data_IF_146771203394
#
_entry.id   IF_146771203394
#
_cell.length_a   1.000
_cell.length_b   1.000
_cell.length_c   1.000
_cell.angle_alpha   90.00
_cell.angle_beta   90.00
_cell.angle_gamma   90.00
#
_symmetry.space_group_name_H-M   'P 1'
#
loop_
_entity.id
_entity.type
_entity.pdbx_description
1 polymer ?
#
# COMPACT_ATOMS: atom_id res chain seq x y z
N UNK A 1 -19.28 14.49 13.91
CA UNK A 1 -17.85 13.59 12.99
C UNK A 1 -16.96 13.90 13.93
N UNK A 2 -16.59 12.40 14.75
CA UNK A 2 -15.59 12.74 15.48
C UNK A 2 -14.26 12.51 14.37
N UNK A 3 -13.36 12.83 15.23
CA UNK A 3 -11.59 12.69 14.39
C UNK A 3 -11.54 11.18 13.91
N UNK A 4 -11.66 10.09 14.68
CA UNK A 4 -11.37 8.87 14.25
C UNK A 4 -12.41 8.47 12.87
N UNK A 5 -13.48 8.69 12.40
CA UNK A 5 -14.43 8.91 11.53
C UNK A 5 -14.43 9.49 10.39
N UNK A 6 -13.45 10.78 10.51
CA UNK A 6 -12.89 11.31 9.67
C UNK A 6 -11.26 10.34 9.22
N UNK A 7 -10.58 9.93 9.88
CA UNK A 7 -9.58 9.48 9.66
C UNK A 7 -9.77 8.10 8.47
N UNK A 8 -10.92 7.52 9.22
CA UNK A 8 -11.54 6.20 8.62
C UNK A 8 -12.14 6.75 7.22
N UNK A 9 -12.70 7.69 6.99
CA UNK A 9 -13.09 7.88 5.65
C UNK A 9 -11.79 8.75 4.23
N UNK A 10 -10.80 9.01 5.50
CA UNK A 10 -9.51 9.29 4.43
C UNK A 10 -8.69 7.97 3.91
N UNK A 11 -8.93 7.01 5.13
CA UNK A 11 -7.97 5.67 4.62
C UNK A 11 -9.12 4.90 3.60
N UNK A 12 -10.57 4.39 3.85
CA UNK A 12 -10.99 4.03 3.19
C UNK A 12 -11.33 5.15 1.27
N UNK A 13 -10.75 6.03 1.33
CA UNK A 13 -10.81 7.04 0.17
C UNK A 13 -9.38 6.79 -1.08
N UNK A 14 -8.22 6.79 0.20
CA UNK A 14 -7.13 6.28 -0.43
C UNK A 14 -6.94 4.34 -0.84
N UNK A 15 -7.92 3.78 0.02
CA UNK A 15 -7.77 2.03 -0.52
C UNK A 15 -8.72 2.03 -1.65
N UNK A 16 -9.79 3.42 -1.96
CA UNK A 16 -10.30 3.19 -3.10
C UNK A 16 -9.58 3.37 -4.31
N UNK A 17 -8.62 4.72 -4.39
CA UNK A 17 -7.77 4.86 -5.26
C UNK A 17 -6.62 4.14 -5.44
N UNK A 18 -5.82 3.23 -4.37
CA UNK A 18 -5.31 2.08 -4.60
C UNK A 18 -5.40 0.64 -5.23
N UNK A 19 -7.20 0.79 -5.42
CA UNK A 19 -7.17 -0.27 -6.75
C UNK A 19 -6.65 0.05 -8.29
N UNK A 20 -7.18 1.13 -8.38
CA UNK A 20 -6.76 1.84 -9.50
C UNK A 20 -5.26 1.08 -10.18
N UNK A 21 -4.78 0.87 -9.16
CA UNK A 21 -2.92 0.04 -9.36
C UNK A 21 -2.80 -1.23 -9.05
N UNK A 22 -4.28 -2.09 -8.95
CA UNK A 22 -4.38 -3.17 -9.12
C UNK A 22 -3.69 -4.29 -10.03
N UNK A 23 -3.66 -3.42 -11.20
CA UNK A 23 -3.12 -4.19 -12.60
C UNK A 23 -1.51 -4.22 -11.96
N UNK A 24 -1.06 -3.60 -11.49
CA UNK A 24 0.67 -3.75 -11.39
C UNK A 24 0.81 -4.91 -10.43
N UNK A 25 0.06 -5.05 -9.11
CA UNK A 25 0.34 -6.11 -8.43
C UNK A 25 0.02 -7.33 -9.26
N UNK A 26 -1.21 -7.77 -10.26
CA UNK A 26 -1.46 -8.39 -11.00
C UNK A 26 -0.18 -9.34 -11.75
N UNK A 27 0.26 -8.11 -12.56
CA UNK A 27 1.08 -8.08 -14.09
C UNK A 27 2.38 -8.49 -13.50
N UNK A 28 2.89 -8.26 -11.86
CA UNK A 28 4.08 -8.41 -11.56
C UNK A 28 4.30 -9.23 -10.55
N UNK A 29 3.20 -9.88 -9.84
CA UNK A 29 3.36 -10.83 -8.19
C UNK A 29 2.10 -11.62 -8.74
N UNK A 30 0.99 -11.85 -8.84
CA UNK A 30 -0.06 -12.15 -9.08
C UNK A 30 -0.24 -13.10 -9.93
N UNK A 31 0.37 -13.05 -11.53
CA UNK A 31 0.77 -13.76 -12.37
C UNK A 31 1.76 -13.26 -12.90
N UNK A 32 2.96 -13.61 -12.04
CA UNK A 32 4.60 -13.70 -12.45
C UNK A 32 4.79 -14.06 -14.17
N UNK A 33 4.18 -14.96 -14.63
CA UNK A 33 4.64 -15.64 -15.28
C UNK A 33 4.05 -15.11 -16.90
N UNK A 34 2.90 -13.96 -16.53
CA UNK A 34 2.28 -13.12 -17.98
C UNK A 34 3.03 -12.59 -18.56
N UNK A 35 3.92 -12.14 -18.38
CA UNK A 35 5.27 -11.52 -18.65
C UNK A 35 6.60 -12.07 -18.62
N UNK A 36 7.27 -12.03 -20.07
CA UNK A 36 8.79 -12.47 -19.81
C UNK A 36 9.50 -11.62 -19.19
N UNK A 37 10.84 -12.18 -18.61
CA UNK A 37 11.67 -10.96 -17.88
C UNK A 37 11.80 -10.15 -18.57
N UNK A 38 12.22 -9.27 -19.76
CA UNK A 38 12.17 -8.61 -20.70
C UNK A 38 10.87 -7.54 -20.81
N UNK A 39 9.72 -8.37 -20.61
CA UNK A 39 8.51 -7.35 -20.87
C UNK A 39 8.49 -7.09 -18.82
N UNK A 40 8.73 -7.92 -18.43
CA UNK A 40 8.57 -6.95 -16.97
C UNK A 40 9.29 -5.92 -16.75
N UNK A 41 10.95 -6.09 -17.41
CA UNK A 41 11.86 -5.13 -17.29
C UNK A 41 10.65 -3.75 -17.71
N UNK A 42 10.70 -3.78 -19.42
CA UNK A 42 9.81 -2.54 -19.87
C UNK A 42 8.75 -2.18 -18.98
N UNK A 43 7.34 -3.06 -18.50
CA UNK A 43 6.46 -2.49 -17.57
C UNK A 43 6.90 -1.89 -16.67
N UNK A 44 7.98 -2.49 -15.47
CA UNK A 44 8.28 -1.63 -14.73
C UNK A 44 8.91 -0.56 -14.76
N UNK A 45 9.64 -0.31 -15.67
CA UNK A 45 9.87 1.15 -16.43
C UNK A 45 9.10 2.01 -16.86
N UNK A 46 7.68 1.69 -18.01
CA UNK A 46 6.64 2.11 -18.23
C UNK A 46 5.71 2.53 -16.56
N UNK A 47 5.73 2.23 -15.91
CA UNK A 47 4.81 2.46 -14.74
C UNK A 47 5.21 2.86 -13.48
N UNK A 48 6.99 3.12 -13.51
CA UNK A 48 7.29 3.57 -12.45
C UNK A 48 7.22 4.58 -11.51
N UNK A 49 6.31 5.60 -12.10
CA UNK A 49 5.49 6.64 -11.42
C UNK A 49 4.45 6.06 -11.01
N UNK A 50 3.51 5.31 -11.74
CA UNK A 50 2.29 4.46 -10.74
C UNK A 50 3.31 3.74 -9.74
N UNK A 51 4.12 2.52 -9.50
CA UNK A 51 4.21 2.36 -8.46
C UNK A 51 4.73 3.11 -8.00
N UNK A 52 5.31 4.38 -7.45
CA UNK A 52 5.51 5.06 -7.21
C UNK A 52 4.39 6.04 -6.12
N UNK A 53 3.49 6.09 -6.69
CA UNK A 53 2.30 6.93 -6.18
C UNK A 53 1.32 5.81 -5.69
N UNK A 54 1.50 4.44 -6.00
CA UNK A 54 0.84 3.20 -4.90
C UNK A 54 1.35 3.09 -3.60
N UNK A 55 2.94 3.42 -4.34
CA UNK A 55 4.08 3.20 -2.23
C UNK A 55 3.43 4.06 -1.82
N UNK A 56 3.35 5.39 -2.53
CA UNK A 56 2.89 7.03 -1.17
C UNK A 56 1.50 6.48 -0.89
N UNK A 57 0.90 5.98 -1.64
CA UNK A 57 -0.57 5.57 -0.98
C UNK A 57 -0.75 4.58 0.41
N UNK A 58 0.29 3.58 -0.20
CA UNK A 58 0.13 2.48 1.23
C UNK A 58 0.74 3.55 2.20
N UNK A 59 1.97 4.11 2.38
CA UNK A 59 2.72 4.63 3.29
C UNK A 59 2.18 5.51 3.89
N UNK A 60 0.97 6.31 3.56
CA UNK A 60 -0.17 7.35 3.63
C UNK A 60 -1.11 6.54 4.77
N UNK A 61 -1.86 5.37 4.24
CA UNK A 61 -2.79 4.44 4.55
C UNK A 61 -1.96 4.10 5.84
N UNK A 62 -0.82 3.58 5.98
CA UNK A 62 -0.16 3.02 6.98
C UNK A 62 -0.01 4.05 7.83
N UNK A 63 0.17 4.98 7.91
CA UNK A 63 0.57 6.26 8.82
C UNK A 63 -0.74 7.26 9.57
N UNK A 64 -1.66 6.98 8.63
CA UNK A 64 -2.87 6.98 8.91
C UNK A 64 -3.90 5.77 10.36
N UNK A 65 -3.12 4.58 10.00
CA UNK A 65 -3.63 3.64 10.64
C UNK A 65 -3.22 3.45 11.90
N UNK A 66 -1.27 3.70 11.47
CA UNK A 66 -1.02 3.76 13.05
C UNK A 66 -1.64 4.97 13.86
N UNK A 67 -2.07 5.99 13.49
CA UNK A 67 -2.48 6.89 14.51
C UNK A 67 -4.14 6.77 15.07
N UNK A 68 -4.51 5.99 14.65
CA UNK A 68 -5.93 5.23 15.23
C UNK A 68 -5.56 4.04 16.27
N UNK A 69 -4.01 3.65 16.49
CA UNK A 69 -3.57 2.75 17.26
C UNK A 69 -3.55 3.48 18.29
N UNK A 70 -4.06 2.65 19.32
CA UNK A 70 -3.59 2.90 20.87
C UNK A 70 -2.07 2.59 20.82
N UNK A 71 -1.82 3.37 22.35
CA UNK A 71 0.09 3.10 22.43
C UNK A 71 0.30 1.43 22.64
N UNK A 72 -0.75 0.65 23.33
CA UNK A 72 -0.62 -0.78 23.29
C UNK A 72 -0.44 -1.62 21.68
N UNK A 73 -1.52 -1.46 20.87
CA UNK A 73 -1.54 -1.72 19.68
C UNK A 73 -0.03 -1.70 19.00
N UNK A 74 0.44 -0.18 19.06
CA UNK A 74 1.45 0.30 18.40
C UNK A 74 2.80 -0.83 18.86
N UNK A 75 3.14 -0.71 20.21
CA UNK A 75 3.83 -1.54 20.81
C UNK A 75 3.93 -3.08 20.17
N UNK A 76 2.54 -2.88 19.97
CA UNK A 76 2.65 -5.00 20.00
C UNK A 76 2.90 -5.03 18.39
N UNK A 77 2.59 -4.18 17.37
CA UNK A 77 3.00 -4.16 16.20
C UNK A 77 4.76 -3.97 15.93
N UNK A 78 5.08 -3.24 16.49
CA UNK A 78 6.50 -2.84 16.69
C UNK A 78 7.62 -4.26 17.08
N UNK A 79 6.86 -4.88 17.80
CA UNK A 79 7.09 -6.70 18.98
C UNK A 79 7.31 -7.33 17.92
N UNK A 80 6.55 -7.21 16.96
CA UNK A 80 6.38 -8.40 15.98
C UNK A 80 6.88 -8.26 14.64
N UNK A 81 7.57 -7.13 14.39
CA UNK A 81 8.72 -7.25 13.38
C UNK A 81 10.01 -6.39 13.82
N UNK A 82 10.56 -6.57 15.66
CA UNK A 82 11.63 -6.24 16.12
C UNK A 82 12.63 -7.49 16.63
N UNK A 83 11.67 -8.89 15.69
CA UNK A 83 12.13 -10.36 15.77
C UNK A 83 13.06 -10.46 14.83
N UNK A 84 13.58 -9.68 13.82
CA UNK A 84 14.62 -9.52 12.49
C UNK A 84 15.95 -8.87 12.72
#
# INVERSE_FOLDING_TARGET
MNNEEQIQKQINGLELQLKDYDFIVKKLFDDPFSLSEEDKNSFIIENKEKMNERKKLIEEIADLRWSLMTPKEQKDYLDKYSDD
#
